data_IF_462332681803
#
_entry.id   IF_462332681803
#
_cell.length_a   1.000
_cell.length_b   1.000
_cell.length_c   1.000
_cell.angle_alpha   90.00
_cell.angle_beta   90.00
_cell.angle_gamma   90.00
#
_symmetry.space_group_name_H-M   'P 1'
#
loop_
_entity.id
_entity.type
_entity.pdbx_description
1 polymer ?
#
# COMPACT_ATOMS: atom_id res chain seq x y z
N UNK A 1 -13.24 -5.49 -9.29
CA UNK A 1 -12.08 -5.37 -8.53
C UNK A 1 -11.29 -6.69 -8.45
N UNK A 2 -10.17 -7.54 -8.48
CA UNK A 2 -10.04 -8.72 -8.08
C UNK A 2 -9.55 -8.47 -7.04
N UNK A 3 -10.29 -9.67 -6.11
CA UNK A 3 -9.94 -9.77 -4.33
C UNK A 3 -8.23 -10.35 -4.28
N UNK A 4 -7.36 -9.38 -3.72
CA UNK A 4 -6.25 -10.03 -3.13
C UNK A 4 -6.38 -11.19 -2.50
N UNK A 5 -6.06 -12.52 -3.06
CA UNK A 5 -6.59 -13.55 -1.81
C UNK A 5 -5.13 -14.34 -1.53
N UNK A 6 -3.81 -13.60 -1.80
CA UNK A 6 -2.88 -14.35 -1.53
C UNK A 6 -1.64 -13.41 -1.02
N UNK A 7 -0.25 -13.61 -0.23
CA UNK A 7 0.50 -12.81 -0.33
C UNK A 7 1.22 -13.06 -1.44
N UNK A 8 1.67 -14.09 -2.46
CA UNK A 8 1.90 -13.62 -3.68
C UNK A 8 1.39 -12.19 -4.54
N UNK A 9 0.59 -12.58 -4.57
CA UNK A 9 -0.63 -11.16 -5.14
C UNK A 9 -0.56 -10.10 -4.46
N UNK A 10 -0.64 -10.10 -2.98
CA UNK A 10 -0.30 -8.75 -2.59
C UNK A 10 0.68 -8.25 -2.75
N UNK A 11 1.75 -8.66 -2.72
CA UNK A 11 3.51 -8.72 -2.87
C UNK A 11 3.21 -7.87 -4.44
N UNK A 12 2.90 -8.41 -5.60
CA UNK A 12 2.30 -8.31 -6.99
C UNK A 12 2.11 -6.78 -7.21
N UNK A 13 0.91 -6.50 -6.61
CA UNK A 13 -0.05 -5.09 -6.44
C UNK A 13 1.23 -4.56 -5.85
N UNK A 14 1.38 -4.31 -4.90
CA UNK A 14 2.38 -3.73 -3.91
C UNK A 14 3.24 -2.92 -5.23
N UNK A 15 4.18 -4.28 -5.14
CA UNK A 15 4.96 -3.62 -6.35
C UNK A 15 4.48 -2.91 -7.41
N UNK A 16 3.23 -3.25 -8.17
CA UNK A 16 2.76 -2.00 -9.17
C UNK A 16 2.46 -0.81 -8.74
N UNK A 17 1.52 -0.48 -7.21
CA UNK A 17 1.46 0.67 -6.24
C UNK A 17 2.75 1.76 -6.48
N UNK A 18 3.95 0.63 -5.89
CA UNK A 18 5.18 1.45 -5.54
C UNK A 18 5.21 1.94 -6.86
N UNK A 19 5.27 1.63 -8.06
CA UNK A 19 5.49 2.10 -9.47
C UNK A 19 5.08 3.46 -9.47
N UNK A 20 3.51 3.46 -9.12
CA UNK A 20 2.90 4.36 -9.51
C UNK A 20 2.49 5.83 -8.41
N UNK A 21 3.10 5.09 -7.23
CA UNK A 21 3.24 6.27 -6.20
C UNK A 21 5.06 7.22 -6.54
N UNK A 22 5.76 6.27 -7.01
CA UNK A 22 7.01 6.59 -7.32
C UNK A 22 6.62 7.93 -8.80
N UNK A 23 6.39 7.32 -9.52
CA UNK A 23 5.59 8.64 -10.67
C UNK A 23 5.10 9.66 -9.69
N UNK A 24 3.98 9.58 -9.52
CA UNK A 24 3.55 10.54 -8.25
C UNK A 24 4.20 11.50 -7.95
N UNK A 25 5.28 10.66 -6.66
CA UNK A 25 6.22 11.59 -6.35
C UNK A 25 7.31 12.50 -7.12
N UNK A 26 7.97 11.85 -8.21
CA UNK A 26 8.16 12.80 -9.34
C UNK A 26 7.95 13.85 -9.56
N UNK A 27 6.34 14.37 -9.64
CA UNK A 27 5.18 15.07 -10.15
C UNK A 27 5.46 16.54 -8.86
N UNK A 28 5.10 15.80 -7.05
CA UNK A 28 5.25 15.81 -6.04
C UNK A 28 6.23 15.66 -4.66
N UNK A 29 7.06 16.25 -4.90
CA UNK A 29 8.48 16.00 -4.69
C UNK A 29 8.54 16.26 -2.97
N UNK A 30 7.98 17.16 -2.71
CA UNK A 30 7.69 17.75 -1.32
C UNK A 30 6.61 17.06 -0.63
N UNK A 31 6.32 15.82 -1.41
CA UNK A 31 5.21 15.38 -0.58
C UNK A 31 5.67 14.39 0.33
N UNK A 32 5.49 14.59 1.86
CA UNK A 32 6.10 13.82 3.07
C UNK A 32 5.32 12.87 2.89
N UNK A 33 3.54 12.53 2.68
CA UNK A 33 3.01 11.48 2.89
C UNK A 33 3.02 10.59 1.18
N UNK A 34 3.41 10.82 0.60
CA UNK A 34 4.19 9.49 -0.66
C UNK A 34 4.68 9.04 -0.31
N UNK A 35 6.15 9.55 0.13
CA UNK A 35 7.00 8.64 1.00
C UNK A 35 6.70 8.14 2.12
N UNK A 36 5.78 8.62 3.09
CA UNK A 36 5.32 7.81 3.92
C UNK A 36 4.43 6.60 3.67
N UNK A 37 3.57 6.45 2.75
CA UNK A 37 2.81 5.38 1.62
C UNK A 37 4.24 4.06 0.88
N UNK A 38 5.11 5.16 0.58
CA UNK A 38 6.11 3.96 -0.08
C UNK A 38 6.94 3.21 1.39
N UNK A 39 6.90 3.78 2.29
CA UNK A 39 7.59 3.02 3.42
C UNK A 39 6.46 1.85 4.42
N UNK A 40 5.27 2.62 4.24
CA UNK A 40 4.52 0.98 4.52
C UNK A 40 4.24 0.39 3.79
N UNK A 41 4.12 0.31 2.55
CA UNK A 41 4.08 -0.95 0.90
C UNK A 41 5.43 -1.49 1.69
N UNK A 42 6.73 -0.98 1.32
CA UNK A 42 7.72 -1.71 1.79
C UNK A 42 7.49 -2.74 2.92
N UNK A 43 7.21 -1.59 4.18
CA UNK A 43 7.08 -3.25 5.03
C UNK A 43 5.83 -4.02 4.87
N UNK A 44 4.92 -3.87 4.47
CA UNK A 44 3.99 -4.73 4.45
C UNK A 44 4.89 -5.64 3.14
N UNK A 45 5.22 -5.67 1.70
CA UNK A 45 6.05 -6.70 1.00
C UNK A 45 7.33 -7.13 1.72
N UNK A 46 8.19 -6.21 2.43
CA UNK A 46 8.97 -7.61 3.35
C UNK A 46 8.16 -8.69 3.90
N UNK A 47 7.68 -8.11 5.04
CA UNK A 47 6.68 -9.40 5.66
C UNK A 47 5.91 -10.36 4.92
N UNK A 48 5.39 -9.38 3.86
CA UNK A 48 4.84 -10.99 3.27
C UNK A 48 5.90 -12.06 2.46
N UNK A 49 6.76 -10.96 1.73
CA UNK A 49 8.26 -12.12 1.60
C UNK A 49 8.63 -12.98 2.82
N UNK A 50 8.72 -12.68 3.71
CA UNK A 50 9.71 -13.57 4.46
C UNK A 50 8.44 -14.26 5.65
N UNK A 51 7.44 -14.63 5.15
CA UNK A 51 6.27 -15.54 5.02
C UNK A 51 5.60 -15.15 6.56
N UNK A 52 5.29 -13.85 6.82
CA UNK A 52 4.79 -13.05 8.41
C UNK A 52 3.49 -13.73 8.05
N UNK A 53 3.03 -13.89 9.53
CA UNK A 53 1.20 -14.02 9.33
C UNK A 53 0.77 -13.43 10.21
N UNK A 54 1.65 -12.17 10.85
CA UNK A 54 1.09 -11.19 11.50
C UNK A 54 2.35 -9.95 11.29
N UNK A 55 1.46 -8.75 11.57
CA UNK A 55 2.42 -7.24 11.33
C UNK A 55 2.38 -6.60 12.35
N UNK A 56 3.74 -6.88 13.19
CA UNK A 56 3.57 -6.41 14.33
C UNK A 56 3.34 -4.72 14.63
N UNK A 57 3.71 -4.14 13.51
CA UNK A 57 3.19 -2.57 13.59
C UNK A 57 1.90 -2.26 12.74
N UNK A 58 0.67 -3.46 12.71
CA UNK A 58 -0.22 -3.35 12.07
C UNK A 58 -0.89 -2.12 12.08
N UNK A 59 -1.04 -1.35 13.42
CA UNK A 59 -1.93 -0.65 14.04
C UNK A 59 -1.56 1.09 13.38
N UNK A 60 -0.22 0.86 12.96
CA UNK A 60 0.48 2.14 12.53
C UNK A 60 0.24 2.37 11.22
N UNK A 61 -0.72 1.34 10.28
CA UNK A 61 -0.67 1.24 8.85
C UNK A 61 -2.23 1.62 8.48
N UNK A 62 -1.72 3.26 7.69
CA UNK A 62 -2.83 4.15 7.41
C UNK A 62 -2.90 4.87 5.77
N UNK A 63 -1.66 3.82 4.90
CA UNK A 63 -1.27 4.09 3.66
C UNK A 63 -2.80 3.99 2.88
N UNK A 64 -3.24 3.35 3.16
CA UNK A 64 -5.17 3.19 2.49
C UNK A 64 -5.69 4.64 3.11
N UNK A 65 -5.69 5.12 4.25
CA UNK A 65 -6.30 6.71 4.87
C UNK A 65 -5.71 7.52 3.78
N UNK A 66 -3.93 7.56 3.78
CA UNK A 66 -3.55 8.17 3.07
C UNK A 66 -3.65 8.50 1.98
N UNK A 67 -3.57 7.62 1.05
CA UNK A 67 -4.31 7.19 -0.41
C UNK A 67 -5.78 8.33 -0.86
N UNK A 68 -6.69 8.10 0.12
CA UNK A 68 -8.27 8.91 0.63
C UNK A 68 -7.80 10.13 0.23
N UNK A 69 -7.10 10.77 1.09
CA UNK A 69 -6.65 11.95 1.28
C UNK A 69 -5.48 13.07 0.21
N UNK A 70 -4.50 12.13 -0.38
CA UNK A 70 -3.51 12.63 -1.01
C UNK A 70 -3.45 12.64 -2.64
N UNK A 71 -3.67 11.07 -2.57
CA UNK A 71 -3.71 9.99 -4.05
C UNK A 71 -4.68 10.20 -4.47
N UNK A 72 -6.06 10.47 -4.49
CA UNK A 72 -7.35 10.46 -4.76
C UNK A 72 -7.55 11.45 -5.99
N UNK A 73 -7.09 12.86 -5.56
CA UNK A 73 -7.43 14.10 -6.65
C UNK A 73 -6.38 13.83 -7.62
N UNK A 74 -5.20 12.99 -7.51
CA UNK A 74 -4.20 13.66 -8.53
C UNK A 74 -4.35 11.54 -9.32
N UNK A 75 -4.55 10.76 -8.68
CA UNK A 75 -4.73 9.36 -8.89
C UNK A 75 -5.80 8.56 -8.61
N UNK A 76 -7.21 8.93 -9.03
CA UNK A 76 -7.95 8.05 -8.19
C UNK A 76 -8.20 6.38 -8.02
N UNK A 77 -7.19 6.14 -9.68
CA UNK A 77 -7.19 4.41 -9.76
C UNK A 77 -5.94 3.88 -8.73
N UNK A 78 -4.83 4.78 -8.57
CA UNK A 78 -3.80 4.49 -7.95
C UNK A 78 -4.86 4.11 -6.42
N UNK A 79 -5.44 5.19 -5.64
CA UNK A 79 -5.98 5.72 -4.68
C UNK A 79 -6.98 4.63 -4.46
N UNK A 80 -7.65 3.79 -5.43
CA UNK A 80 -8.68 2.78 -4.99
C UNK A 80 -7.75 1.31 -5.21
N UNK A 81 -6.30 1.65 -5.50
CA UNK A 81 -5.59 0.05 -5.85
C UNK A 81 -4.68 0.57 -4.27
N UNK A 82 -4.18 1.47 -3.55
CA UNK A 82 -3.99 1.22 -2.16
C UNK A 82 -4.78 1.31 -0.92
N UNK A 83 -5.75 1.22 -1.68
CA UNK A 83 -7.34 0.93 -0.54
C UNK A 83 -7.65 -0.55 -0.67
N UNK A 84 -7.39 -1.24 -1.74
CA UNK A 84 -7.58 -2.76 -1.96
C UNK A 84 -6.41 -3.37 -1.08
N UNK A 85 -5.01 -2.94 -1.17
CA UNK A 85 -4.03 -3.58 -0.82
C UNK A 85 -4.16 -3.44 0.51
N UNK A 86 -4.69 -2.39 1.65
CA UNK A 86 -4.87 -1.91 2.85
C UNK A 86 -6.07 -3.12 3.48
N UNK A 87 -7.01 -3.33 2.11
CA UNK A 87 -7.60 -4.54 3.28
C UNK A 87 -7.39 -5.11 3.16
N UNK A 88 -7.02 -6.10 1.67
CA UNK A 88 -6.08 -7.34 1.83
C UNK A 88 -5.00 -7.42 2.74
N UNK A 89 -4.02 -6.42 3.44
CA UNK A 89 -3.50 -6.47 4.15
C UNK A 89 -3.91 -7.11 5.33
N UNK A 90 -5.10 -6.30 5.86
CA UNK A 90 -5.83 -6.77 7.08
C UNK A 90 -6.39 -8.06 7.44
N UNK A 91 -6.36 -8.43 6.31
CA UNK A 91 -7.39 -9.56 5.44
C UNK A 91 -6.41 -10.94 6.07
N UNK A 92 -4.89 -10.81 5.76
CA UNK A 92 -3.95 -11.90 5.24
C UNK A 92 -3.33 -12.13 6.63
N UNK A 93 -3.05 -10.87 7.26
CA UNK A 93 -1.95 -10.76 8.61
C UNK A 93 -3.44 -10.50 9.83
N UNK A 94 -4.45 -10.29 10.00
CA UNK A 94 -5.25 -10.37 10.90
C UNK A 94 -5.34 -9.89 12.05
N UNK A 95 -5.52 -8.43 11.60
CA UNK A 95 -5.62 -7.33 12.12
C UNK A 95 -7.03 -6.20 11.71
#
# INVERSE_FOLDING_TARGET
MSDIATTDELRRRIAQAQAGVAVLARREPDSSWLASIQRQLEYVDGAARDGATRLDRAEELNFGLLASHYVDDADPALAAELHTISAATRRLFGF
#
